data_IF_141073058596
#
_entry.id   IF_141073058596
#
_cell.length_a   1.000
_cell.length_b   1.000
_cell.length_c   1.000
_cell.angle_alpha   90.00
_cell.angle_beta   90.00
_cell.angle_gamma   90.00
#
_symmetry.space_group_name_H-M   'P 1'
#
loop_
_entity.id
_entity.type
_entity.pdbx_description
1 polymer ?
#
# COMPACT_ATOMS: atom_id res chain seq x y z
N UNK A 1 12.67 24.78 16.37
CA UNK A 1 11.18 25.32 15.81
C UNK A 1 10.90 23.63 15.36
N UNK A 2 9.74 23.07 15.90
CA UNK A 2 9.20 21.95 16.07
C UNK A 2 7.76 22.34 15.32
N UNK A 3 7.95 21.98 13.88
CA UNK A 3 6.29 22.06 12.91
C UNK A 3 5.44 21.30 13.47
N UNK A 4 4.64 21.89 14.52
CA UNK A 4 3.57 20.38 15.06
C UNK A 4 2.63 20.50 13.59
N UNK A 5 2.75 19.75 12.60
CA UNK A 5 1.59 19.17 11.69
C UNK A 5 0.51 19.10 12.59
N UNK A 6 -0.33 19.49 12.56
CA UNK A 6 -1.56 19.42 13.32
C UNK A 6 -1.87 18.16 12.32
N UNK A 7 -2.26 17.00 13.34
CA UNK A 7 -2.92 15.91 13.26
C UNK A 7 -4.38 16.60 13.67
N UNK A 8 -4.67 16.99 12.16
CA UNK A 8 -6.29 16.62 12.63
C UNK A 8 -6.67 14.81 12.09
N UNK A 9 -6.80 14.16 13.41
CA UNK A 9 -7.63 13.08 13.60
C UNK A 9 -8.47 12.96 13.10
N UNK A 10 -8.06 12.49 11.45
CA UNK A 10 -9.42 12.57 10.65
C UNK A 10 -10.68 11.89 11.51
N UNK A 11 -11.77 11.94 11.90
CA UNK A 11 -12.69 11.86 12.76
C UNK A 11 -13.51 10.66 11.91
N UNK A 12 -13.44 9.41 12.47
CA UNK A 12 -14.10 8.32 12.38
C UNK A 12 -15.14 8.48 10.91
N UNK A 13 -14.95 8.52 9.45
CA UNK A 13 -16.44 8.55 8.69
C UNK A 13 -16.41 7.55 8.26
N UNK A 14 -17.48 6.87 7.97
CA UNK A 14 -18.13 5.55 7.53
C UNK A 14 -17.21 5.73 5.75
N UNK A 15 -16.83 4.71 5.79
CA UNK A 15 -16.51 4.72 3.74
C UNK A 15 -14.78 5.22 3.86
N UNK A 16 -14.14 5.94 4.90
CA UNK A 16 -13.02 6.01 5.29
C UNK A 16 -11.50 5.42 5.82
N UNK A 17 -10.32 5.85 5.50
CA UNK A 17 -9.48 4.88 6.68
C UNK A 17 -7.94 5.33 6.33
N UNK A 18 -7.82 5.85 7.67
CA UNK A 18 -6.65 6.41 8.07
C UNK A 18 -5.50 5.07 8.08
N UNK A 19 -4.60 5.41 7.16
CA UNK A 19 -3.50 3.98 7.04
C UNK A 19 -2.02 4.63 7.38
N UNK A 20 -1.42 3.60 7.33
CA UNK A 20 0.26 4.18 7.50
C UNK A 20 0.72 2.90 6.34
N UNK A 21 1.63 3.82 5.57
CA UNK A 21 2.42 2.67 4.32
C UNK A 21 4.16 2.77 4.53
N UNK A 22 4.20 1.66 4.67
CA UNK A 22 5.54 1.31 4.88
C UNK A 22 5.79 0.23 3.94
N UNK A 23 7.37 0.41 3.57
CA UNK A 23 8.12 -0.32 2.68
C UNK A 23 9.83 -0.70 3.14
N UNK A 24 9.39 -2.19 3.16
CA UNK A 24 10.65 -2.81 3.38
C UNK A 24 11.35 -3.05 1.84
N UNK A 25 12.76 -2.11 1.38
CA UNK A 25 13.65 -2.82 0.13
C UNK A 25 14.22 -4.52 0.46
N UNK A 26 14.88 -4.78 -0.23
CA UNK A 26 15.75 -5.89 -0.18
C UNK A 26 17.07 -5.79 0.38
N UNK A 27 17.52 -4.61 0.62
CA UNK A 27 18.84 -4.42 1.67
C UNK A 27 18.38 -4.19 3.10
N UNK A 28 16.48 -4.03 3.24
CA UNK A 28 16.27 -4.41 4.42
C UNK A 28 15.62 -3.49 5.16
N UNK A 29 15.89 -1.98 4.89
CA UNK A 29 16.03 -0.82 4.96
C UNK A 29 14.12 -0.44 4.75
N UNK A 30 13.79 0.07 6.07
CA UNK A 30 12.05 0.35 6.22
C UNK A 30 12.12 2.07 5.55
N UNK A 31 11.28 1.97 4.50
CA UNK A 31 10.63 3.51 4.50
C UNK A 31 9.44 3.60 4.95
N UNK A 32 9.43 4.00 5.55
CA UNK A 32 8.05 5.28 5.74
C UNK A 32 7.17 6.33 5.22
N UNK A 33 6.09 6.47 4.61
CA UNK A 33 5.33 7.31 3.96
C UNK A 33 4.56 8.11 4.24
N UNK A 34 4.65 7.77 5.56
CA UNK A 34 3.56 8.62 6.47
C UNK A 34 2.24 7.94 6.41
N UNK A 35 1.11 9.00 6.93
CA UNK A 35 0.57 8.43 7.89
C UNK A 35 -1.26 8.95 6.36
N UNK A 36 -1.56 8.74 5.45
CA UNK A 36 -3.08 8.48 4.46
C UNK A 36 -4.12 8.40 5.14
N UNK A 37 -5.46 9.34 5.08
CA UNK A 37 -6.59 9.27 4.79
C UNK A 37 -6.89 9.39 3.73
N UNK A 38 -8.09 8.16 3.60
CA UNK A 38 -8.02 7.67 1.82
C UNK A 38 -9.80 7.40 2.07
N UNK A 39 -10.49 6.54 1.10
CA UNK A 39 -11.43 5.93 1.31
C UNK A 39 -10.76 4.64 1.13
N UNK A 40 -11.96 3.69 1.71
CA UNK A 40 -12.16 2.40 2.09
C UNK A 40 -12.03 1.57 0.39
N UNK A 41 -12.63 2.04 -0.53
CA UNK A 41 -12.41 1.27 -1.46
C UNK A 41 -11.31 1.56 -2.24
N UNK A 42 -10.63 2.80 -2.30
CA UNK A 42 -8.75 2.90 -2.81
C UNK A 42 -8.11 2.39 -1.63
N UNK A 43 -8.30 1.53 -0.84
CA UNK A 43 -7.02 1.04 0.22
C UNK A 43 -7.75 -0.24 -0.50
N UNK A 44 -8.83 -0.81 -0.72
CA UNK A 44 -9.41 -1.96 -1.73
C UNK A 44 -8.65 -2.19 -2.97
N UNK A 45 -8.67 -1.34 -3.96
CA UNK A 45 -8.02 -1.30 -5.01
C UNK A 45 -6.42 -1.54 -4.77
N UNK A 46 -5.96 -0.78 -4.10
CA UNK A 46 -4.73 -0.67 -4.03
C UNK A 46 -4.43 -2.04 -3.24
N UNK A 47 -4.94 -2.97 -2.16
CA UNK A 47 -4.31 -4.26 -1.92
C UNK A 47 -4.54 -5.24 -2.88
N UNK A 48 -5.83 -5.11 -3.89
CA UNK A 48 -6.05 -5.88 -5.04
C UNK A 48 -4.68 -6.02 -6.25
N UNK A 49 -3.96 -4.61 -6.24
CA UNK A 49 -2.89 -4.16 -6.89
C UNK A 49 -1.69 -5.10 -6.34
N UNK A 50 -1.64 -4.68 -5.49
CA UNK A 50 0.16 -5.63 -4.77
C UNK A 50 -0.28 -6.66 -4.75
N UNK A 51 -1.39 -7.31 -4.29
CA UNK A 51 -1.60 -9.20 -4.70
C UNK A 51 -1.06 -9.24 -5.53
N UNK A 52 -1.87 -8.62 -7.36
CA UNK A 52 -1.22 -9.20 -8.35
C UNK A 52 -0.27 -8.89 -9.03
N UNK A 53 0.98 -7.66 -8.13
CA UNK A 53 2.16 -8.15 -8.67
C UNK A 53 2.81 -8.76 -7.57
N UNK A 54 2.66 -9.44 -6.54
CA UNK A 54 3.30 -10.40 -5.96
C UNK A 54 4.32 -11.23 -6.23
N UNK A 55 5.54 -11.01 -5.96
CA UNK A 55 6.15 -12.51 -6.94
C UNK A 55 5.50 -13.94 -6.60
N UNK A 56 4.75 -14.17 -5.80
CA UNK A 56 3.83 -15.22 -5.52
C UNK A 56 3.08 -15.36 -6.50
N UNK A 57 1.76 -14.48 -6.72
CA UNK A 57 1.45 -14.49 -7.93
C UNK A 57 2.13 -14.31 -9.39
N UNK A 58 3.29 -13.68 -9.39
CA UNK A 58 4.40 -14.13 -10.74
C UNK A 58 4.50 -15.40 -10.91
N UNK A 59 4.91 -15.68 -9.35
CA UNK A 59 5.50 -17.41 -9.60
C UNK A 59 4.47 -18.49 -10.31
N UNK A 60 3.19 -18.02 -9.89
CA UNK A 60 1.90 -18.63 -9.60
C UNK A 60 1.04 -18.93 -11.29
N UNK A 61 1.87 -17.94 -11.99
CA UNK A 61 1.25 -17.90 -13.84
C UNK A 61 2.32 -18.92 -14.30
N UNK A 62 1.47 -19.68 -14.86
CA UNK A 62 2.18 -20.58 -15.60
C UNK A 62 2.91 -20.41 -16.91
N UNK A 63 4.31 -19.86 -17.44
CA UNK A 63 4.78 -19.34 -18.11
C UNK A 63 4.17 -18.86 -19.78
N UNK A 64 3.60 -17.83 -19.71
CA UNK A 64 3.24 -17.69 -21.36
C UNK A 64 4.59 -17.40 -22.42
N UNK A 65 5.62 -18.08 -21.87
CA UNK A 65 6.79 -18.27 -22.90
C UNK A 65 6.89 -19.69 -23.40
N UNK A 66 6.05 -20.03 -23.92
CA UNK A 66 6.62 -20.65 -25.59
C UNK A 66 5.00 -20.12 -26.95
N UNK A 67 5.94 -19.01 -27.53
CA UNK A 67 5.53 -19.69 -28.89
C UNK A 67 6.59 -18.54 -29.89
N UNK A 68 6.90 -19.38 -30.83
CA UNK A 68 8.74 -19.20 -31.55
C UNK A 68 7.74 -18.29 -32.84
#
# INVERSE_FOLDING_TARGET
MASRISKKSALPRHGRAHVTMTIRDSNGFLHHFGDIDTSVGAVHEALAIMQLQSPEMDAAQPGHEQLA
#
